data_IF_535456443761
#
_entry.id   IF_535456443761
#
_cell.length_a   1.000
_cell.length_b   1.000
_cell.length_c   1.000
_cell.angle_alpha   90.00
_cell.angle_beta   90.00
_cell.angle_gamma   90.00
#
_symmetry.space_group_name_H-M   'P 1'
#
loop_
_entity.id
_entity.type
_entity.pdbx_description
1 polymer ?
#
# COMPACT_ATOMS: atom_id res chain seq x y z
N UNK A 1 -52.70 -56.01 10.90
CA UNK A 1 -53.90 -55.41 11.70
C UNK A 1 -53.12 -54.22 12.14
N UNK A 2 -54.55 -53.44 11.31
CA UNK A 2 -54.65 -51.67 11.89
C UNK A 2 -53.44 -50.87 12.06
N UNK A 3 -53.07 -49.62 11.76
CA UNK A 3 -54.01 -48.99 10.65
C UNK A 3 -54.14 -47.27 11.03
N UNK A 4 -53.70 -46.62 9.95
CA UNK A 4 -54.65 -45.34 9.68
C UNK A 4 -54.10 -44.10 10.46
N UNK A 5 -54.22 -42.67 10.46
CA UNK A 5 -54.35 -42.05 8.55
C UNK A 5 -53.64 -40.78 9.17
N UNK A 6 -53.36 -39.68 7.88
CA UNK A 6 -53.32 -38.60 8.12
C UNK A 6 -52.45 -38.31 6.59
N UNK A 7 -53.03 -38.45 5.37
CA UNK A 7 -52.45 -37.92 4.10
C UNK A 7 -53.61 -37.26 3.39
N UNK A 8 -53.08 -36.18 2.83
CA UNK A 8 -54.22 -35.80 1.86
C UNK A 8 -53.10 -34.54 0.58
N UNK A 9 -52.68 -34.93 -0.73
CA UNK A 9 -52.78 -35.20 -1.87
C UNK A 9 -52.75 -33.81 -2.66
N UNK A 10 -51.90 -33.62 -3.51
CA UNK A 10 -51.70 -33.39 -4.41
C UNK A 10 -53.27 -32.92 -5.34
N UNK A 11 -53.30 -32.05 -6.28
CA UNK A 11 -52.96 -31.75 -7.87
C UNK A 11 -53.41 -30.60 -8.37
N UNK A 12 -52.52 -30.57 -9.73
CA UNK A 12 -52.41 -29.52 -10.60
C UNK A 12 -53.38 -29.33 -11.39
N UNK A 13 -53.91 -28.52 -11.75
CA UNK A 13 -54.82 -27.74 -13.35
C UNK A 13 -54.17 -26.32 -13.80
N UNK A 14 -53.95 -26.35 -15.04
CA UNK A 14 -54.48 -25.35 -15.77
C UNK A 14 -55.55 -25.15 -16.85
N UNK A 15 -55.63 -23.55 -16.71
CA UNK A 15 -56.24 -22.99 -17.81
C UNK A 15 -57.27 -21.70 -17.74
N UNK A 16 -56.94 -20.95 -17.62
CA UNK A 16 -58.04 -19.89 -18.75
C UNK A 16 -59.44 -19.26 -18.21
N UNK A 17 -59.20 -17.54 -18.39
CA UNK A 17 -60.22 -16.99 -18.91
C UNK A 17 -61.51 -16.02 -17.91
N UNK A 18 -61.34 -14.78 -18.28
CA UNK A 18 -61.68 -13.56 -18.41
C UNK A 18 -62.90 -13.48 -17.27
N UNK A 19 -63.42 -12.62 -16.43
CA UNK A 19 -63.75 -11.39 -16.38
C UNK A 19 -63.34 -9.91 -16.28
N UNK A 20 -63.80 -9.11 -16.70
CA UNK A 20 -63.48 -7.78 -16.67
C UNK A 20 -64.06 -6.70 -15.27
N UNK A 21 -63.86 -6.25 -14.03
CA UNK A 21 -63.74 -5.42 -13.59
C UNK A 21 -62.91 -4.30 -13.29
N UNK A 22 -63.85 -3.37 -14.18
CA UNK A 22 -63.11 -1.74 -13.62
C UNK A 22 -63.56 -1.19 -12.31
N UNK A 23 -62.65 -0.70 -11.44
CA UNK A 23 -62.44 0.66 -10.66
C UNK A 23 -61.41 1.60 -11.11
N UNK A 24 -62.10 2.34 -11.42
CA UNK A 24 -61.17 3.73 -11.69
C UNK A 24 -60.59 4.30 -10.02
N UNK A 25 -59.46 4.15 -10.06
CA UNK A 25 -58.51 4.92 -9.10
C UNK A 25 -57.75 6.26 -9.82
N UNK A 26 -58.55 7.42 -9.42
CA UNK A 26 -58.21 8.70 -9.95
C UNK A 26 -56.46 9.02 -9.70
N UNK A 27 -55.55 8.94 -10.54
CA UNK A 27 -54.58 10.08 -10.34
C UNK A 27 -54.73 11.12 -9.40
N UNK A 28 -54.57 11.99 -8.86
CA UNK A 28 -54.47 13.35 -8.50
C UNK A 28 -52.66 13.77 -8.40
N UNK A 29 -52.05 14.53 -9.63
CA UNK A 29 -50.82 14.88 -9.55
C UNK A 29 -50.25 15.27 -8.34
N UNK A 30 -49.28 14.69 -7.49
CA UNK A 30 -48.80 15.79 -6.49
C UNK A 30 -47.32 16.30 -7.15
N UNK A 31 -47.86 17.83 -6.37
CA UNK A 31 -47.00 18.88 -7.30
C UNK A 31 -45.67 18.66 -6.05
N UNK A 32 -44.49 19.18 -6.81
CA UNK A 32 -43.39 18.37 -6.49
C UNK A 32 -43.36 19.62 -5.02
N UNK A 33 -42.46 18.47 -4.15
CA UNK A 33 -42.17 19.21 -2.60
C UNK A 33 -40.86 19.87 -3.19
N UNK A 34 -41.45 21.48 -2.46
CA UNK A 34 -40.74 22.60 -2.90
C UNK A 34 -39.08 22.02 -1.71
N UNK A 35 -37.74 22.04 -2.51
CA UNK A 35 -36.27 21.70 -1.94
C UNK A 35 -36.50 22.75 -0.21
N UNK A 36 -36.18 21.97 0.72
CA UNK A 36 -36.17 22.29 2.12
C UNK A 36 -34.76 23.12 1.98
N UNK A 37 -34.72 24.43 2.47
CA UNK A 37 -33.55 25.53 2.61
C UNK A 37 -33.16 25.38 3.63
N UNK A 38 -32.08 24.87 4.14
CA UNK A 38 -31.73 24.88 5.72
C UNK A 38 -31.78 26.21 5.58
N UNK A 39 -32.21 27.00 7.09
CA UNK A 39 -32.47 28.32 7.65
C UNK A 39 -31.42 28.24 8.99
N UNK A 40 -30.49 29.28 8.62
CA UNK A 40 -29.55 29.44 9.50
C UNK A 40 -29.43 30.33 10.55
N UNK A 41 -31.01 30.93 11.13
CA UNK A 41 -31.07 31.64 12.03
C UNK A 41 -30.52 31.39 13.12
N UNK A 42 -30.05 30.58 13.68
CA UNK A 42 -29.42 30.59 14.63
C UNK A 42 -27.81 30.89 15.15
N UNK A 43 -27.09 30.99 14.20
CA UNK A 43 -25.58 31.56 13.79
C UNK A 43 -25.45 32.51 14.38
N UNK A 44 -26.58 34.01 13.70
CA UNK A 44 -26.58 35.32 14.07
C UNK A 44 -26.85 35.54 15.60
N UNK A 45 -27.72 34.67 16.63
CA UNK A 45 -27.67 35.90 17.78
C UNK A 45 -26.50 35.00 18.76
N UNK A 46 -25.61 34.63 18.39
CA UNK A 46 -24.65 33.99 19.27
C UNK A 46 -23.09 34.94 19.31
N UNK A 47 -23.29 36.14 18.11
CA UNK A 47 -22.17 36.76 18.17
C UNK A 47 -22.44 38.13 18.03
N UNK A 48 -22.38 38.65 19.61
CA UNK A 48 -22.73 39.94 20.58
C UNK A 48 -21.35 41.04 19.14
N UNK A 49 -21.56 42.33 18.86
CA UNK A 49 -20.99 42.49 18.19
C UNK A 49 -19.24 43.00 18.50
N UNK A 50 -18.38 42.39 17.95
CA UNK A 50 -17.20 43.09 17.90
C UNK A 50 -16.84 44.24 17.12
N UNK A 51 -16.53 45.01 17.64
CA UNK A 51 -16.15 46.35 16.90
C UNK A 51 -15.05 46.16 16.48
N UNK A 52 -14.94 46.33 15.28
CA UNK A 52 -13.65 46.09 14.34
C UNK A 52 -13.12 47.18 14.35
N UNK A 53 -12.27 47.79 15.03
CA UNK A 53 -11.41 48.81 14.81
C UNK A 53 -10.37 48.82 13.88
N UNK A 54 -10.22 49.46 12.67
CA UNK A 54 -9.07 50.16 12.13
C UNK A 54 -7.95 49.71 11.08
N UNK A 55 -8.53 49.59 9.89
CA UNK A 55 -7.31 49.76 8.81
C UNK A 55 -6.21 48.67 8.65
N UNK A 56 -6.61 48.23 7.30
CA UNK A 56 -5.58 48.87 5.94
C UNK A 56 -6.16 48.58 4.45
N UNK A 57 -6.37 49.20 3.74
CA UNK A 57 -6.86 49.64 2.24
C UNK A 57 -6.38 47.95 1.61
N UNK A 58 -7.34 47.04 1.21
CA UNK A 58 -6.73 45.66 0.16
C UNK A 58 -7.83 44.81 -0.13
N UNK A 59 -8.99 45.52 0.11
CA UNK A 59 -10.32 45.01 -0.35
C UNK A 59 -10.19 43.64 -1.75
N UNK A 60 -10.72 42.37 -1.33
CA UNK A 60 -10.04 41.46 -1.84
C UNK A 60 -11.55 41.92 -3.27
N UNK A 61 -11.12 42.02 -4.21
CA UNK A 61 -12.04 41.92 -5.32
C UNK A 61 -12.35 40.95 -6.10
N UNK A 62 -14.00 41.08 -5.68
CA UNK A 62 -15.00 39.95 -6.21
C UNK A 62 -14.64 39.52 -7.55
N UNK A 63 -13.76 39.93 -8.67
CA UNK A 63 -13.55 39.93 -9.72
C UNK A 63 -12.63 38.90 -10.15
N UNK A 64 -11.39 39.39 -8.85
CA UNK A 64 -10.16 38.71 -8.75
C UNK A 64 -10.13 37.13 -8.03
N UNK A 65 -11.44 37.19 -7.03
CA UNK A 65 -11.94 35.78 -6.29
C UNK A 65 -12.71 35.15 -7.76
N UNK A 66 -13.89 35.50 -8.48
CA UNK A 66 -14.48 34.77 -9.76
C UNK A 66 -13.33 34.12 -10.39
N UNK A 67 -11.93 35.37 -10.69
CA UNK A 67 -11.23 34.43 -11.55
C UNK A 67 -10.44 33.13 -11.43
N UNK A 68 -9.73 33.13 -9.78
CA UNK A 68 -9.55 32.12 -9.78
C UNK A 68 -10.33 30.98 -9.67
N UNK A 69 -11.62 31.20 -8.71
CA UNK A 69 -13.04 30.45 -9.29
C UNK A 69 -12.79 29.59 -10.55
N UNK A 70 -13.15 30.77 -11.63
CA UNK A 70 -13.24 30.13 -12.70
C UNK A 70 -11.92 29.66 -13.52
N UNK A 71 -10.76 30.01 -13.05
CA UNK A 71 -9.41 29.34 -13.28
C UNK A 71 -9.86 27.84 -12.70
N UNK A 72 -10.13 27.35 -11.64
CA UNK A 72 -10.17 26.40 -11.04
C UNK A 72 -11.20 25.17 -12.01
N UNK A 73 -12.28 26.15 -12.28
CA UNK A 73 -13.69 25.40 -12.83
C UNK A 73 -12.78 25.03 -14.27
N UNK A 74 -11.97 26.26 -14.84
CA UNK A 74 -11.20 25.74 -16.49
C UNK A 74 -10.59 24.40 -16.33
N UNK A 75 -10.07 24.04 -14.97
CA UNK A 75 -9.58 22.81 -14.77
C UNK A 75 -10.06 21.31 -14.62
N UNK A 76 -11.60 21.78 -14.45
CA UNK A 76 -12.24 20.47 -14.30
C UNK A 76 -13.47 20.92 -15.57
N UNK A 77 -13.37 21.62 -16.53
CA UNK A 77 -14.32 21.27 -17.81
C UNK A 77 -13.47 20.69 -19.02
N UNK A 78 -14.50 19.80 -19.10
CA UNK A 78 -13.83 18.60 -20.48
C UNK A 78 -13.43 19.19 -21.67
N UNK A 79 -13.57 20.31 -21.67
CA UNK A 79 -13.81 20.65 -23.52
C UNK A 79 -12.42 21.61 -23.17
N UNK A 80 -11.55 21.43 -22.24
CA UNK A 80 -10.40 22.58 -22.48
C UNK A 80 -9.29 22.04 -21.72
N UNK A 81 -9.24 21.01 -21.04
CA UNK A 81 -8.21 19.91 -20.39
C UNK A 81 -7.24 19.34 -20.18
N UNK A 82 -5.96 19.83 -19.02
CA UNK A 82 -4.69 19.09 -19.52
C UNK A 82 -4.73 17.75 -18.49
N UNK A 83 -5.95 17.91 -17.26
CA UNK A 83 -6.30 16.72 -16.37
C UNK A 83 -6.59 15.43 -16.76
N UNK A 84 -7.67 15.70 -18.18
CA UNK A 84 -8.03 14.77 -19.00
C UNK A 84 -7.09 14.30 -20.29
N UNK A 85 -6.57 15.00 -20.68
CA UNK A 85 -5.84 14.77 -21.53
C UNK A 85 -4.73 13.71 -21.06
N UNK A 86 -3.87 14.42 -20.06
CA UNK A 86 -3.32 13.38 -18.97
C UNK A 86 -3.84 12.30 -18.63
N UNK A 87 -4.60 12.00 -18.18
CA UNK A 87 -5.09 10.83 -18.08
C UNK A 87 -5.68 9.77 -19.53
N UNK A 88 -5.64 10.66 -20.70
CA UNK A 88 -6.27 9.86 -21.73
C UNK A 88 -4.81 9.36 -22.54
N UNK A 89 -3.44 10.39 -22.05
CA UNK A 89 -2.24 10.05 -22.81
C UNK A 89 -1.68 8.88 -22.00
N UNK A 90 -1.55 8.84 -20.26
CA UNK A 90 -1.56 7.88 -19.72
C UNK A 90 -1.70 6.86 -19.80
N UNK A 91 -3.36 6.76 -19.80
CA UNK A 91 -4.31 5.51 -20.94
C UNK A 91 -3.74 4.85 -22.19
N UNK A 92 -3.08 5.97 -22.95
CA UNK A 92 -2.17 5.50 -23.88
C UNK A 92 -1.05 5.60 -23.89
N UNK A 93 -0.27 5.28 -22.45
CA UNK A 93 1.07 5.60 -22.39
C UNK A 93 1.29 3.72 -21.33
N UNK A 94 -0.13 3.05 -21.08
CA UNK A 94 0.02 2.01 -20.92
C UNK A 94 0.91 0.48 -21.59
N UNK A 95 2.49 0.35 -20.90
CA UNK A 95 3.28 -0.10 -21.20
C UNK A 95 2.88 -1.80 -21.87
N UNK A 96 2.79 -1.95 -22.54
CA UNK A 96 2.79 -3.19 -23.34
C UNK A 96 2.83 -4.71 -22.70
N UNK A 97 2.18 -5.89 -22.92
CA UNK A 97 2.01 -6.76 -22.36
C UNK A 97 3.43 -7.46 -21.60
N UNK A 98 4.01 -7.20 -21.19
CA UNK A 98 5.13 -7.03 -20.69
C UNK A 98 5.47 -6.72 -19.21
N UNK A 99 5.15 -5.92 -19.22
CA UNK A 99 4.72 -5.01 -17.20
C UNK A 99 3.67 -5.72 -16.91
N UNK A 100 3.84 -5.82 -15.49
CA UNK A 100 2.92 -6.37 -14.77
C UNK A 100 2.17 -4.74 -13.83
N UNK A 101 1.16 -5.15 -14.08
CA UNK A 101 -0.31 -3.69 -13.76
C UNK A 101 -0.04 -3.38 -12.34
N UNK A 102 0.80 -2.33 -12.01
CA UNK A 102 -0.14 -2.47 -10.57
C UNK A 102 -1.09 -1.74 -10.39
N UNK A 103 -2.63 -2.05 -10.11
CA UNK A 103 -3.42 -1.32 -10.14
C UNK A 103 -3.93 0.02 -9.04
N UNK A 104 -3.42 -0.56 -7.93
CA UNK A 104 -3.40 0.07 -7.01
C UNK A 104 -1.86 1.53 -7.91
N UNK A 105 -1.30 1.51 -8.31
CA UNK A 105 -0.67 2.66 -8.36
C UNK A 105 -1.48 3.22 -10.03
N UNK A 106 -1.64 2.53 -10.71
CA UNK A 106 -2.99 3.38 -11.59
C UNK A 106 -3.86 4.02 -11.09
N UNK A 107 -4.46 3.97 -9.94
CA UNK A 107 -5.49 4.76 -9.09
C UNK A 107 -4.90 5.71 -8.70
N UNK A 108 -3.98 5.01 -7.83
CA UNK A 108 -3.38 5.92 -6.80
C UNK A 108 -2.91 7.61 -7.96
N UNK A 109 -2.06 7.36 -9.58
CA UNK A 109 -1.85 8.43 -9.96
C UNK A 109 -2.39 9.04 -10.79
N UNK A 110 -3.63 8.27 -11.11
CA UNK A 110 -4.63 8.79 -11.85
C UNK A 110 -5.99 9.62 -11.62
N UNK A 111 -6.12 8.83 -9.85
CA UNK A 111 -7.56 9.28 -9.40
C UNK A 111 -7.09 9.95 -8.34
N UNK A 112 -6.09 8.79 -7.59
CA UNK A 112 -6.17 9.97 -5.96
C UNK A 112 -5.35 10.89 -6.22
N UNK A 113 -3.97 10.80 -6.61
CA UNK A 113 -3.19 11.85 -6.55
C UNK A 113 -3.48 13.52 -7.31
N UNK A 114 -4.59 13.27 -8.59
CA UNK A 114 -4.73 14.38 -8.94
C UNK A 114 -5.85 15.18 -7.61
N UNK A 115 -6.61 14.48 -7.36
CA UNK A 115 -7.49 15.01 -6.16
C UNK A 115 -7.11 15.06 -4.65
N UNK A 116 -6.23 14.61 -4.21
CA UNK A 116 -5.16 14.92 -3.11
C UNK A 116 -4.35 16.03 -3.47
N UNK A 117 -4.23 16.33 -4.50
CA UNK A 117 -3.12 17.49 -4.68
C UNK A 117 -3.90 18.79 -4.98
N UNK A 118 -5.45 18.69 -5.63
CA UNK A 118 -6.49 19.83 -5.67
C UNK A 118 -7.01 19.92 -4.70
N UNK A 119 -7.36 19.12 -3.30
CA UNK A 119 -7.70 19.34 -1.89
C UNK A 119 -7.04 20.09 -1.41
N UNK A 120 -5.03 19.63 -0.91
CA UNK A 120 -4.13 19.86 -0.35
C UNK A 120 -4.17 22.03 -0.38
N UNK A 121 -4.37 21.90 -2.25
CA UNK A 121 -4.52 23.34 -2.68
C UNK A 121 -5.58 24.17 -2.31
N UNK A 122 -6.42 23.73 -2.06
CA UNK A 122 -7.96 24.41 -1.37
C UNK A 122 -7.67 24.40 0.17
N UNK A 123 -7.34 23.20 0.58
CA UNK A 123 -6.99 23.57 2.18
C UNK A 123 -6.18 24.24 2.21
N UNK A 124 -5.04 24.69 1.79
CA UNK A 124 -3.83 25.76 1.75
C UNK A 124 -4.02 26.86 1.33
N UNK A 125 -5.41 27.14 0.63
CA UNK A 125 -5.66 28.42 0.22
C UNK A 125 -6.10 29.94 0.51
N UNK A 126 -6.21 31.23 0.58
CA UNK A 126 -6.93 32.03 1.70
C UNK A 126 -8.46 31.60 1.58
N UNK A 127 -9.12 31.10 0.25
CA UNK A 127 -10.43 30.97 0.52
C UNK A 127 -10.43 29.89 1.38
N UNK A 128 -9.92 28.90 1.17
CA UNK A 128 -9.61 27.64 2.56
C UNK A 128 -9.64 28.28 3.38
N UNK A 129 -8.79 28.75 4.23
CA UNK A 129 -8.52 29.09 5.44
C UNK A 129 -9.40 30.16 6.33
N UNK A 130 -9.93 30.84 5.18
CA UNK A 130 -11.02 31.62 5.68
C UNK A 130 -12.57 30.67 6.05
N UNK A 131 -12.99 29.63 4.95
CA UNK A 131 -14.03 29.07 5.61
C UNK A 131 -13.75 28.06 6.13
N UNK A 132 -12.89 27.26 6.46
CA UNK A 132 -12.34 26.46 7.46
C UNK A 132 -12.53 26.55 8.29
N UNK A 133 -12.26 27.91 8.64
CA UNK A 133 -12.19 28.63 10.20
C UNK A 133 -13.72 28.28 10.86
N UNK A 134 -14.71 28.62 10.00
CA UNK A 134 -16.02 28.22 10.49
C UNK A 134 -16.57 26.93 10.29
N UNK A 135 -16.43 26.38 9.65
CA UNK A 135 -16.54 24.85 9.41
C UNK A 135 -15.90 23.59 10.69
N UNK A 136 -14.80 24.35 11.15
CA UNK A 136 -14.04 23.29 11.91
C UNK A 136 -14.59 23.70 13.31
N UNK A 137 -14.57 25.07 13.51
CA UNK A 137 -14.45 25.89 14.72
C UNK A 137 -15.59 24.47 15.76
N UNK A 138 -16.61 24.27 15.34
CA UNK A 138 -17.25 22.81 16.26
C UNK A 138 -16.75 21.84 16.39
N UNK A 139 -16.17 21.23 15.47
CA UNK A 139 -14.99 19.68 15.05
C UNK A 139 -13.85 20.07 16.58
N UNK A 140 -12.97 21.47 16.01
CA UNK A 140 -11.90 21.23 16.77
C UNK A 140 -12.62 21.34 18.56
N UNK A 141 -13.67 22.11 18.62
CA UNK A 141 -14.29 22.56 20.37
C UNK A 141 -14.85 20.92 20.77
N UNK A 142 -15.34 20.23 20.08
CA UNK A 142 -16.12 19.35 20.48
C UNK A 142 -15.45 17.80 20.31
N UNK A 143 -14.30 17.65 19.65
CA UNK A 143 -13.08 16.62 19.02
C UNK A 143 -12.22 16.83 19.22
N UNK A 144 -11.21 18.52 19.12
CA UNK A 144 -9.98 18.35 18.88
C UNK A 144 -9.40 18.65 17.84
N UNK A 145 -10.06 18.24 16.86
CA UNK A 145 -9.97 17.62 15.44
C UNK A 145 -10.24 18.35 14.60
N UNK A 146 -10.02 18.95 13.48
CA UNK A 146 -10.97 19.81 12.52
C UNK A 146 -11.27 18.53 11.73
N UNK A 147 -12.41 19.33 10.98
CA UNK A 147 -13.61 18.49 9.86
C UNK A 147 -12.63 18.26 8.77
N UNK A 148 -12.26 19.50 8.10
CA UNK A 148 -11.08 19.29 6.74
C UNK A 148 -10.29 20.37 7.37
N UNK A 149 -8.50 19.54 6.85
CA UNK A 149 -7.51 20.31 7.09
C UNK A 149 -6.55 19.33 7.62
N UNK A 150 -5.23 19.56 7.31
CA UNK A 150 -3.97 18.78 7.69
C UNK A 150 -3.83 18.76 9.58
N UNK A 151 -3.66 17.67 9.66
CA UNK A 151 -2.46 17.17 11.38
C UNK A 151 -1.48 18.22 11.34
N UNK A 152 -1.73 18.44 13.03
CA UNK A 152 -0.31 19.51 13.04
C UNK A 152 1.10 18.84 13.40
N UNK A 153 2.08 18.93 12.33
CA UNK A 153 3.38 18.51 12.64
C UNK A 153 3.86 18.74 14.01
N UNK A 154 5.06 18.16 14.29
CA UNK A 154 5.44 17.64 15.63
C UNK A 154 4.00 17.82 16.89
N UNK A 155 3.16 17.48 16.34
CA UNK A 155 1.62 17.24 17.87
C UNK A 155 2.46 16.24 18.46
N UNK A 156 2.13 16.35 20.26
CA UNK A 156 3.13 15.45 21.63
C UNK A 156 1.86 15.77 22.69
N UNK A 157 0.64 16.42 22.38
CA UNK A 157 -0.21 16.98 23.24
C UNK A 157 -1.05 15.58 23.36
N UNK A 158 -1.57 15.86 24.29
CA UNK A 158 -3.38 15.18 24.49
C UNK A 158 -4.01 15.93 24.50
N UNK A 159 -5.14 14.93 23.38
CA UNK A 159 -6.61 15.20 23.51
C UNK A 159 -7.57 15.56 24.03
N UNK A 160 -7.37 17.01 25.10
CA UNK A 160 -8.33 17.50 25.95
C UNK A 160 -9.81 17.62 25.76
N UNK A 161 -10.60 17.88 24.60
CA UNK A 161 -11.65 18.14 24.15
C UNK A 161 -12.71 17.48 24.45
N UNK A 162 -14.28 17.45 24.56
CA UNK A 162 -15.38 17.23 25.37
C UNK A 162 -15.22 15.49 24.65
N UNK A 163 -14.99 15.20 23.31
CA UNK A 163 -14.97 13.56 22.89
C UNK A 163 -13.73 13.50 22.89
N UNK A 164 -12.81 14.31 22.09
CA UNK A 164 -11.52 13.46 22.08
C UNK A 164 -10.93 13.29 23.12
N UNK A 165 -11.07 13.91 24.14
CA UNK A 165 -10.42 13.22 25.84
C UNK A 165 -10.53 11.45 25.24
N UNK A 166 -11.44 10.96 24.92
CA UNK A 166 -11.59 9.39 25.29
C UNK A 166 -10.51 8.48 24.15
N UNK A 167 -9.90 9.26 22.94
CA UNK A 167 -8.39 8.93 22.50
C UNK A 167 -9.21 8.40 20.89
N UNK A 168 -10.24 7.42 20.72
CA UNK A 168 -10.66 7.15 20.07
C UNK A 168 -11.33 8.01 18.83
N UNK A 169 -11.11 9.29 18.59
CA UNK A 169 -11.42 10.12 17.83
C UNK A 169 -10.12 11.02 17.10
N UNK A 170 -9.02 10.43 17.89
CA UNK A 170 -7.68 10.61 16.87
C UNK A 170 -7.09 12.50 17.74
N UNK A 171 -6.25 13.10 17.72
CA UNK A 171 -6.16 14.13 18.41
C UNK A 171 -5.64 15.26 17.11
N UNK A 172 -5.38 16.29 17.72
CA UNK A 172 -4.41 17.68 16.40
C UNK A 172 -3.57 17.24 15.14
N UNK A 173 -2.96 16.50 15.47
CA UNK A 173 -1.97 15.68 14.86
C UNK A 173 -2.18 14.83 13.67
N UNK A 174 -3.84 14.35 13.73
CA UNK A 174 -3.78 13.64 13.25
C UNK A 174 -5.16 14.74 11.68
N UNK A 175 -5.04 14.00 10.28
CA UNK A 175 -5.49 14.58 9.50
C UNK A 175 -7.00 15.16 9.63
N UNK A 176 -8.02 16.24 8.52
CA UNK A 176 -9.57 16.07 9.44
C UNK A 176 -10.43 14.79 9.22
N UNK A 177 -11.17 14.78 9.89
CA UNK A 177 -12.66 13.59 9.57
C UNK A 177 -12.97 13.37 8.13
N UNK A 178 -13.04 13.98 7.28
CA UNK A 178 -12.97 14.28 6.08
C UNK A 178 -12.01 14.01 4.92
N UNK A 179 -11.32 15.36 4.92
CA UNK A 179 -10.12 15.41 3.98
C UNK A 179 -8.85 15.80 5.62
N UNK A 180 -7.78 15.39 4.93
CA UNK A 180 -6.46 16.31 5.43
C UNK A 180 -5.67 15.07 5.79
N UNK A 181 -4.16 15.50 5.70
CA UNK A 181 -2.65 14.87 5.87
C UNK A 181 -3.31 14.93 7.78
N UNK A 182 -2.40 13.50 7.59
CA UNK A 182 -1.56 13.56 9.23
C UNK A 182 -0.32 14.27 9.02
N UNK A 183 -0.25 15.27 10.15
CA UNK A 183 0.95 15.83 10.63
C UNK A 183 1.89 14.68 10.33
N UNK A 184 3.28 15.52 10.43
CA UNK A 184 4.83 14.91 11.00
C UNK A 184 4.95 14.73 12.16
N UNK A 185 5.44 13.39 12.57
CA UNK A 185 5.93 13.05 14.32
C UNK A 185 6.88 13.88 14.35
N UNK A 186 7.01 14.20 15.86
CA UNK A 186 8.12 15.26 16.82
C UNK A 186 9.36 14.60 16.11
N UNK A 187 10.47 14.88 15.91
CA UNK A 187 11.99 14.94 15.99
C UNK A 187 11.98 14.65 17.55
N UNK A 188 12.55 13.10 17.59
CA UNK A 188 12.79 12.75 18.95
C UNK A 188 14.43 12.83 19.44
N UNK A 189 14.95 14.53 19.96
CA UNK A 189 15.81 14.35 20.14
C UNK A 189 16.28 13.96 21.37
N UNK A 190 17.36 13.04 21.72
CA UNK A 190 17.36 12.53 22.55
C UNK A 190 16.87 11.68 22.99
N UNK A 191 15.76 10.97 22.32
CA UNK A 191 14.36 9.91 22.05
C UNK A 191 13.65 9.37 21.55
N UNK A 192 12.70 8.66 21.44
CA UNK A 192 11.92 8.39 20.20
C UNK A 192 11.83 9.00 19.59
N UNK A 193 11.32 8.96 18.26
CA UNK A 193 10.82 10.13 16.98
C UNK A 193 9.43 9.68 17.59
N UNK A 194 8.45 10.89 17.27
CA UNK A 194 7.06 10.24 17.56
C UNK A 194 6.33 10.32 16.14
N UNK A 195 5.10 9.60 16.39
CA UNK A 195 4.71 9.05 15.28
C UNK A 195 3.81 9.98 14.38
N UNK A 196 3.93 9.59 13.18
CA UNK A 196 2.97 10.71 12.70
C UNK A 196 1.36 10.80 12.80
N UNK A 197 0.75 11.48 12.31
CA UNK A 197 -0.73 11.74 12.56
C UNK A 197 -0.84 11.06 11.14
N UNK A 198 -2.45 10.45 11.94
CA UNK A 198 -3.16 9.04 10.67
C UNK A 198 -4.14 10.45 9.69
N UNK A 199 -4.46 9.90 8.66
CA UNK A 199 -5.32 10.24 8.02
C UNK A 199 -6.74 10.66 8.26
N UNK A 200 -7.82 10.91 7.94
CA UNK A 200 -9.27 11.08 8.18
C UNK A 200 -9.66 10.20 6.82
N UNK A 201 -10.86 10.26 6.38
CA UNK A 201 -11.64 9.69 5.50
C UNK A 201 -10.51 9.64 3.72
N UNK A 202 -10.61 10.70 4.38
CA UNK A 202 -9.82 11.19 2.84
C UNK A 202 -7.79 11.37 3.08
N UNK A 203 -7.31 11.17 2.94
CA UNK A 203 -5.89 11.67 2.83
C UNK A 203 -4.55 10.72 3.16
N UNK A 204 -3.47 11.31 3.49
CA UNK A 204 -1.99 10.59 3.36
C UNK A 204 -1.58 10.75 5.11
N UNK A 205 -1.17 9.70 5.62
CA UNK A 205 -0.92 9.33 6.96
C UNK A 205 0.81 10.65 6.90
N UNK A 206 0.63 10.96 8.15
CA UNK A 206 1.82 11.53 8.47
C UNK A 206 3.07 11.05 8.77
N UNK A 207 4.57 11.58 7.99
CA UNK A 207 5.53 10.83 7.54
C UNK A 207 5.77 10.56 9.96
N UNK A 208 6.42 9.57 10.08
CA UNK A 208 7.07 9.43 11.11
C UNK A 208 8.21 10.20 12.15
N UNK A 209 8.49 10.89 12.57
CA UNK A 209 9.52 11.81 13.47
C UNK A 209 11.15 10.93 13.56
N UNK A 210 12.52 11.68 13.14
CA UNK A 210 13.43 11.13 13.26
C UNK A 210 13.43 10.38 15.20
N UNK A 211 14.60 9.58 15.34
CA UNK A 211 14.49 8.78 16.19
C UNK A 211 16.24 9.76 16.80
N UNK A 212 16.29 9.65 18.02
CA UNK A 212 17.63 10.66 18.68
C UNK A 212 18.58 9.64 18.72
N UNK A 213 19.72 9.93 19.02
CA UNK A 213 21.15 8.93 19.33
C UNK A 213 20.19 7.58 20.42
N UNK A 214 21.00 6.64 19.67
CA UNK A 214 20.29 5.36 20.66
C UNK A 214 19.09 5.04 20.26
N UNK A 215 18.25 6.22 19.84
CA UNK A 215 16.52 5.65 19.37
C UNK A 215 15.97 5.42 18.61
N UNK A 216 14.63 4.56 18.34
CA UNK A 216 14.23 4.28 17.19
C UNK A 216 13.31 5.60 16.49
N UNK A 217 13.23 5.33 15.52
CA UNK A 217 12.61 6.33 14.50
C UNK A 217 10.84 5.80 14.91
N UNK A 218 9.90 7.12 14.63
CA UNK A 218 8.77 6.99 15.02
C UNK A 218 8.15 6.37 13.58
N UNK A 219 7.10 5.79 13.79
CA UNK A 219 5.82 5.12 13.02
C UNK A 219 5.32 6.10 12.39
N UNK A 220 5.31 5.88 11.08
CA UNK A 220 4.17 6.83 10.35
C UNK A 220 3.16 6.55 10.15
N UNK A 221 1.69 7.61 10.04
CA UNK A 221 1.09 6.94 10.27
C UNK A 221 -0.35 6.50 9.43
N UNK A 222 -1.43 6.05 9.48
CA UNK A 222 -2.27 5.24 8.82
C UNK A 222 -2.99 6.66 8.09
N UNK A 223 -2.83 5.59 6.49
CA UNK A 223 -3.81 6.42 5.40
C UNK A 223 -5.29 6.25 5.45
N UNK A 224 -5.91 7.31 4.62
CA UNK A 224 -7.34 7.97 4.99
C UNK A 224 -8.01 6.65 4.85
N UNK A 225 -9.37 6.44 5.32
CA UNK A 225 -9.96 5.10 5.82
C UNK A 225 -10.66 4.53 4.31
N UNK A 226 -10.84 5.69 3.03
CA UNK A 226 -11.74 5.37 2.11
C UNK A 226 -10.14 5.69 0.81
N UNK A 227 -9.73 6.60 0.80
CA UNK A 227 -8.50 6.57 0.22
C UNK A 227 -7.57 7.06 0.79
N UNK A 228 -6.27 6.57 0.78
CA UNK A 228 -4.95 7.45 1.10
C UNK A 228 -3.84 6.65 1.23
N UNK A 229 -2.70 7.11 1.54
CA UNK A 229 -1.31 6.78 1.62
C UNK A 229 -0.94 6.61 3.11
N UNK A 230 -0.59 5.39 3.16
CA UNK A 230 0.57 5.27 4.83
C UNK A 230 1.75 6.16 4.67
N UNK A 231 1.38 6.83 5.77
CA UNK A 231 2.79 7.60 6.22
C UNK A 231 4.38 7.14 6.10
N UNK A 232 5.34 7.76 5.76
CA UNK A 232 6.68 6.63 5.72
C UNK A 232 7.02 6.98 6.87
N UNK A 233 7.60 5.72 7.64
CA UNK A 233 8.53 5.65 8.96
C UNK A 233 9.02 6.70 9.36
N UNK A 234 9.77 7.31 10.29
CA UNK A 234 10.97 7.75 10.98
C UNK A 234 12.22 7.44 10.55
N UNK A 235 13.54 7.81 10.03
CA UNK A 235 14.58 7.26 10.63
C UNK A 235 15.10 7.07 11.86
N UNK A 236 16.07 5.93 11.80
CA UNK A 236 16.60 5.67 13.63
C UNK A 236 17.58 6.30 13.86
N UNK A 237 17.85 6.79 15.04
CA UNK A 237 19.19 7.36 15.41
C UNK A 237 20.12 6.70 15.72
N UNK A 238 21.40 6.94 15.72
CA UNK A 238 22.73 5.81 15.58
C UNK A 238 22.29 4.57 16.27
N UNK A 239 22.88 3.44 15.34
CA UNK A 239 22.48 2.35 15.89
C UNK A 239 21.14 1.59 16.25
N UNK A 240 19.93 2.50 16.02
CA UNK A 240 18.84 2.67 16.31
C UNK A 240 18.06 2.21 15.10
N UNK A 241 16.84 1.37 15.39
CA UNK A 241 15.96 0.74 14.21
C UNK A 241 14.78 2.07 13.78
N UNK A 242 14.98 1.91 12.58
CA UNK A 242 14.28 2.92 11.68
C UNK A 242 12.48 2.74 12.45
N UNK A 243 11.10 3.31 12.33
CA UNK A 243 10.04 3.46 12.33
C UNK A 243 9.51 2.58 11.30
N UNK A 244 7.80 1.91 11.27
CA UNK A 244 7.60 1.31 10.93
C UNK A 244 6.94 2.11 9.70
N UNK A 245 6.56 1.82 8.36
CA UNK A 245 5.67 2.58 8.04
C UNK A 245 4.01 2.30 8.03
N UNK A 246 3.31 3.33 7.76
CA UNK A 246 2.00 3.50 8.35
C UNK A 246 0.99 2.54 7.41
N UNK A 247 -0.12 1.84 7.69
CA UNK A 247 -0.87 1.35 6.74
C UNK A 247 -1.79 2.26 6.15
N UNK A 248 -2.02 1.57 4.71
CA UNK A 248 -3.11 2.17 3.94
C UNK A 248 -4.12 1.87 4.09
N UNK A 249 -5.22 1.82 4.64
CA UNK A 249 -6.21 1.65 5.25
C UNK A 249 -7.45 1.59 4.12
N UNK A 250 -7.00 2.54 2.89
CA UNK A 250 -8.67 3.08 2.35
C UNK A 250 -9.23 1.71 1.57
N UNK A 251 -10.67 1.47 1.79
CA UNK A 251 -11.52 0.74 1.00
C UNK A 251 -11.78 0.70 -0.06
N UNK A 252 -11.03 1.52 -0.75
CA UNK A 252 -10.93 1.97 -2.31
C UNK A 252 -9.53 1.56 -2.73
N UNK A 253 -8.87 2.83 -2.47
CA UNK A 253 -7.14 2.69 -2.62
C UNK A 253 -6.35 3.05 -1.14
N UNK A 254 -5.56 2.00 -1.12
CA UNK A 254 -4.85 2.37 0.58
C UNK A 254 -3.17 1.68 0.36
N UNK A 255 -2.19 2.25 -0.17
CA UNK A 255 -1.02 1.80 -0.13
C UNK A 255 -0.50 2.35 1.17
N UNK A 256 0.34 1.23 1.60
CA UNK A 256 1.30 1.39 3.03
C UNK A 256 2.56 2.15 2.54
N UNK A 257 3.27 2.78 3.69
CA UNK A 257 4.00 3.68 3.75
C UNK A 257 5.66 3.28 3.99
N UNK A 258 6.28 3.33 3.31
CA UNK A 258 7.63 2.46 3.40
C UNK A 258 8.38 2.73 4.61
N UNK A 259 8.87 1.71 5.12
CA UNK A 259 9.55 1.85 6.56
C UNK A 259 11.12 3.05 6.35
N UNK A 260 11.01 3.15 7.88
CA UNK A 260 12.06 4.10 8.02
C UNK A 260 13.39 3.73 8.29
N UNK A 261 14.63 4.32 7.21
CA UNK A 261 15.77 3.63 7.28
C UNK A 261 16.21 3.44 8.86
N UNK A 262 17.08 2.36 9.01
CA UNK A 262 17.52 2.29 10.17
C UNK A 262 18.99 3.60 10.75
N UNK A 263 19.35 3.87 11.75
CA UNK A 263 20.62 4.55 12.37
C UNK A 263 21.91 3.94 11.72
N UNK A 264 23.25 4.66 11.44
CA UNK A 264 24.20 4.29 10.86
C UNK A 264 24.59 3.67 12.78
N UNK A 265 26.05 3.03 12.48
CA UNK A 265 26.39 2.46 13.88
C UNK A 265 27.23 3.52 13.83
N UNK A 266 27.39 3.84 15.70
CA UNK A 266 28.44 4.67 16.52
C UNK A 266 29.74 3.37 16.91
N UNK A 267 31.09 3.98 17.62
CA UNK A 267 32.39 2.88 18.05
C UNK A 267 31.64 2.00 18.87
N UNK A 268 31.86 0.72 18.00
CA UNK A 268 31.81 -0.69 19.19
C UNK A 268 30.05 -0.78 19.07
N UNK A 269 28.89 -0.09 18.25
CA UNK A 269 27.77 -0.17 17.94
C UNK A 269 27.13 -1.18 16.30
N UNK A 270 26.39 -1.83 16.46
CA UNK A 270 25.93 -2.27 15.22
C UNK A 270 25.07 -1.70 14.43
N UNK A 271 24.91 -1.55 13.43
CA UNK A 271 23.99 -0.80 12.86
C UNK A 271 22.46 -1.15 12.89
N UNK A 272 21.80 0.19 12.75
CA UNK A 272 20.21 -0.51 13.38
C UNK A 272 19.62 -0.78 12.40
N UNK A 273 18.82 -1.65 12.71
CA UNK A 273 17.51 -2.33 11.68
C UNK A 273 16.72 -1.24 10.94
N UNK A 274 16.18 -1.44 9.69
CA UNK A 274 15.23 -0.69 8.83
C UNK A 274 13.94 -1.40 8.82
N UNK A 275 13.04 -0.35 9.16
CA UNK A 275 11.65 0.23 9.92
C UNK A 275 10.60 -1.60 8.60
N UNK A 276 9.93 -1.95 9.21
CA UNK A 276 8.71 -2.92 7.98
C UNK A 276 8.42 -1.21 7.50
N UNK A 277 7.87 -2.26 6.07
CA UNK A 277 6.82 -1.14 5.53
C UNK A 277 4.88 -1.59 5.71
N UNK A 278 4.24 -0.38 5.55
CA UNK A 278 3.35 -0.56 5.70
C UNK A 278 2.00 -1.74 5.09
N UNK A 279 1.27 -2.28 5.72
CA UNK A 279 0.48 -3.01 4.80
C UNK A 279 -0.46 -1.72 4.07
N UNK A 280 -0.67 -2.55 2.72
CA UNK A 280 -1.70 -1.81 1.69
C UNK A 280 -3.60 -2.44 2.40
N UNK A 281 -4.23 -1.86 1.70
CA UNK A 281 -5.53 -1.52 2.06
C UNK A 281 -5.94 -3.31 0.86
N UNK A 282 -7.54 -3.66 1.88
CA UNK A 282 -7.95 -5.20 0.98
C UNK A 282 -7.70 -4.95 0.05
N UNK A 283 -8.70 -4.11 -0.86
CA UNK A 283 -8.45 -4.01 -2.66
C UNK A 283 -7.86 -3.66 -3.55
N UNK A 284 -7.13 -2.51 -3.22
CA UNK A 284 -6.31 -1.76 -4.41
C UNK A 284 -5.22 -1.52 -3.25
N UNK A 285 -4.75 -1.95 -2.90
CA UNK A 285 -4.04 -1.61 -2.15
C UNK A 285 -2.28 -2.38 -2.21
N UNK A 286 -1.21 -1.39 -2.22
CA UNK A 286 0.04 -1.57 -2.57
C UNK A 286 0.98 -1.86 -1.28
N UNK A 287 1.73 -2.99 -0.57
CA UNK A 287 2.66 -2.84 0.73
C UNK A 287 3.27 -1.94 0.40
N UNK A 288 3.64 -0.90 1.71
CA UNK A 288 4.99 -0.11 1.56
C UNK A 288 6.28 -0.75 1.45
N UNK A 289 7.36 -0.84 1.29
CA UNK A 289 8.76 -1.05 0.66
C UNK A 289 9.22 -1.25 2.29
N UNK A 290 9.94 -2.08 2.76
CA UNK A 290 10.62 -2.08 3.78
C UNK A 290 11.72 -0.94 3.69
N UNK A 291 12.23 -0.36 5.22
CA UNK A 291 13.05 0.54 5.28
C UNK A 291 14.99 -0.03 5.11
N UNK A 292 15.92 0.40 4.69
CA UNK A 292 17.12 0.46 4.45
C UNK A 292 17.60 0.14 6.15
N UNK A 293 18.65 -1.30 6.12
CA UNK A 293 19.33 -1.24 7.19
C UNK A 293 20.32 0.03 7.62
N UNK A 294 21.12 0.32 8.76
CA UNK A 294 21.99 1.22 9.04
C UNK A 294 22.94 0.56 8.61
N UNK A 295 24.49 1.60 8.35
CA UNK A 295 25.46 0.99 8.29
C UNK A 295 25.94 0.58 9.65
N UNK A 296 27.42 -0.80 9.74
CA UNK A 296 28.01 -0.67 11.24
C UNK A 296 29.14 0.16 10.89
N UNK A 297 29.77 0.21 11.99
CA UNK A 297 31.38 0.74 12.16
C UNK A 297 32.54 -0.17 11.84
N UNK A 298 33.99 0.03 11.64
CA UNK A 298 34.53 -0.56 10.89
C UNK A 298 34.98 -2.30 11.27
N UNK A 299 34.19 -2.29 12.69
CA UNK A 299 34.81 -3.84 13.13
C UNK A 299 33.45 -4.60 13.33
N UNK A 300 32.33 -3.78 13.15
CA UNK A 300 30.77 -4.04 13.23
C UNK A 300 30.31 -4.31 11.85
N UNK A 301 29.09 -5.49 12.05
CA UNK A 301 27.71 -5.68 11.37
C UNK A 301 27.12 -4.54 10.87
N UNK A 302 26.50 -3.91 9.77
CA UNK A 302 25.63 -2.89 9.75
C UNK A 302 23.81 -4.16 10.07
N UNK A 303 22.90 -3.36 10.46
CA UNK A 303 21.80 -3.34 10.62
C UNK A 303 20.43 -4.34 9.92
N UNK A 304 19.46 -5.37 9.78
CA UNK A 304 18.97 -5.84 8.52
C UNK A 304 18.16 -4.94 7.85
N UNK A 305 17.85 -5.20 6.64
CA UNK A 305 16.87 -4.43 6.10
C UNK A 305 14.64 -4.60 6.49
N UNK A 306 14.49 -4.35 6.33
CA UNK A 306 13.26 -4.10 6.37
C UNK A 306 12.54 -4.59 5.56
N UNK A 307 11.49 -5.54 6.61
CA UNK A 307 10.69 -6.28 5.53
C UNK A 307 9.61 -5.45 4.64
N UNK A 308 8.94 -5.62 3.40
CA UNK A 308 7.84 -4.91 3.23
C UNK A 308 6.69 -5.20 3.63
N UNK A 309 5.74 -4.50 3.53
CA UNK A 309 4.37 -4.54 3.76
C UNK A 309 3.38 -5.36 2.57
N UNK A 310 2.75 -5.97 3.87
CA UNK A 310 1.34 -6.81 2.47
C UNK A 310 0.75 -6.15 1.47
N UNK A 311 0.58 -6.50 0.36
CA UNK A 311 -0.43 -5.62 -0.65
C UNK A 311 -2.04 -5.98 0.21
N UNK A 312 -3.09 -5.84 -0.74
CA UNK A 312 -4.35 -6.00 -0.34
C UNK A 312 -4.58 -7.28 -1.12
N UNK A 313 -5.57 -7.82 -0.69
CA UNK A 313 -5.92 -9.28 -1.21
C UNK A 313 -6.37 -9.87 -2.63
N UNK A 314 -7.00 -8.49 -3.40
CA UNK A 314 -7.56 -8.94 -4.67
C UNK A 314 -6.50 -8.47 -5.70
N UNK A 315 -5.82 -7.18 -5.80
CA UNK A 315 -4.75 -7.35 -6.64
C UNK A 315 -3.54 -6.13 -5.97
N UNK A 316 -3.47 -6.12 -4.89
CA UNK A 316 -2.30 -5.69 -4.18
C UNK A 316 -0.78 -6.19 -4.45
N UNK A 317 -0.39 -5.58 -4.54
CA UNK A 317 1.35 -5.86 -4.77
C UNK A 317 1.68 -5.95 -3.27
N UNK A 318 2.74 -6.45 -2.71
CA UNK A 318 3.48 -6.77 -1.52
C UNK A 318 4.69 -5.49 -1.80
N UNK A 319 5.06 -4.89 -0.95
CA UNK A 319 6.15 -3.56 -0.59
C UNK A 319 7.60 -5.07 -0.64
N UNK A 320 8.67 -4.49 -1.77
CA UNK A 320 9.93 -4.86 -1.13
C UNK A 320 10.58 -4.67 0.27
N UNK A 321 11.15 -5.72 0.08
CA UNK A 321 12.38 -5.69 1.38
C UNK A 321 13.20 -4.44 1.12
N UNK A 322 14.11 -4.16 2.17
CA UNK A 322 14.89 -3.31 2.78
C UNK A 322 15.80 -4.03 2.44
N UNK A 323 16.69 -2.95 1.92
CA UNK A 323 18.71 -3.49 1.95
C UNK A 323 19.23 -3.34 3.15
N UNK A 324 19.94 -4.78 3.63
CA UNK A 324 20.58 -4.44 4.96
C UNK A 324 21.85 -3.61 4.76
N UNK A 325 22.14 -3.43 6.16
CA UNK A 325 23.62 -2.68 6.01
C UNK A 325 24.94 -3.67 5.39
N UNK A 326 26.10 -3.22 5.70
CA UNK A 326 27.39 -4.18 5.22
C UNK A 326 27.62 -5.04 6.31
N UNK A 327 26.91 -6.58 6.24
CA UNK A 327 27.01 -7.58 7.02
C UNK A 327 25.69 -8.16 7.79
N UNK A 328 24.48 -7.19 7.35
CA UNK A 328 23.40 -7.11 7.93
C UNK A 328 22.56 -7.78 6.91
N UNK A 329 21.66 -8.37 6.76
CA UNK A 329 20.81 -9.34 6.23
C UNK A 329 19.64 -8.05 5.49
N UNK A 330 19.36 -9.07 4.15
CA UNK A 330 18.33 -7.99 3.60
C UNK A 330 16.46 -8.58 4.11
N UNK A 331 15.67 -7.37 3.59
CA UNK A 331 14.30 -7.68 4.50
C UNK A 331 13.99 -8.75 3.43
N UNK A 332 12.34 -9.28 3.96
CA UNK A 332 12.00 -10.14 2.69
C UNK A 332 10.80 -9.25 2.01
N UNK A 333 10.08 -9.84 0.94
CA UNK A 333 9.07 -9.35 0.10
C UNK A 333 7.77 -9.05 1.04
N UNK A 334 7.00 -8.29 1.31
CA UNK A 334 5.36 -8.27 1.54
C UNK A 334 5.09 -9.54 0.61
N UNK A 335 4.09 -10.07 0.87
CA UNK A 335 3.09 -11.49 0.25
C UNK A 335 1.97 -10.34 -0.40
N UNK A 336 1.48 -10.36 -1.94
CA UNK A 336 1.00 -10.42 -2.68
C UNK A 336 -0.46 -10.69 -2.82
N UNK A 337 -1.93 -9.81 -3.04
CA UNK A 337 -2.73 -10.55 -3.31
C UNK A 337 -3.07 -11.14 -4.43
N UNK A 338 -4.52 -12.18 -4.40
CA UNK A 338 -4.56 -13.00 -5.65
C UNK A 338 -4.10 -12.72 -6.92
N UNK A 339 -4.60 -11.58 -7.35
CA UNK A 339 -3.60 -11.08 -8.88
C UNK A 339 -3.03 -9.79 -8.70
N UNK A 340 -2.43 -9.86 -7.55
CA UNK A 340 -0.98 -8.99 -7.02
C UNK A 340 0.30 -9.58 -6.50
N UNK A 341 1.26 -9.07 -7.07
CA UNK A 341 2.73 -9.70 -7.03
C UNK A 341 2.77 -9.83 -5.64
N UNK A 342 3.61 -10.62 -4.59
CA UNK A 342 4.88 -10.55 -3.81
C UNK A 342 5.53 -9.51 -4.14
N UNK A 343 6.10 -8.86 -3.13
CA UNK A 343 7.29 -8.23 -3.13
C UNK A 343 8.63 -8.78 -2.98
N UNK A 344 9.57 -7.92 -4.00
CA UNK A 344 11.11 -8.52 -3.90
C UNK A 344 11.97 -8.32 -2.43
N UNK A 345 12.17 -9.77 -1.87
CA UNK A 345 13.15 -9.64 -1.02
C UNK A 345 14.44 -8.99 -1.25
N UNK A 346 15.08 -8.28 -0.66
CA UNK A 346 16.65 -7.57 -0.72
C UNK A 346 17.68 -9.21 -0.30
N UNK A 347 17.20 -9.97 0.79
CA UNK A 347 18.44 -11.29 1.14
C UNK A 347 18.42 -12.10 -0.24
N UNK A 348 19.55 -12.31 0.07
CA UNK A 348 19.72 -13.31 -1.86
C UNK A 348 19.01 -15.07 -1.26
N UNK A 349 18.56 -15.01 -2.79
CA UNK A 349 17.46 -16.44 -2.86
C UNK A 349 18.91 -18.26 -3.06
N UNK A 350 19.84 -17.57 -3.58
CA UNK A 350 20.55 -18.65 -3.68
C UNK A 350 22.15 -18.78 -2.24
N UNK A 351 22.04 -19.71 -1.81
CA UNK A 351 23.23 -19.39 -0.63
C UNK A 351 24.67 -20.27 -1.29
N UNK A 352 24.44 -21.36 -2.39
CA UNK A 352 25.78 -21.66 -2.64
C UNK A 352 25.08 -22.29 -4.21
N UNK A 353 26.25 -22.24 -5.07
CA UNK A 353 26.51 -23.14 -6.17
C UNK A 353 27.58 -23.82 -6.39
N UNK A 354 27.40 -25.62 -6.87
CA UNK A 354 28.68 -26.51 -7.18
C UNK A 354 28.30 -27.34 -8.38
N UNK A 355 29.29 -27.14 -9.46
CA UNK A 355 29.39 -28.05 -10.35
C UNK A 355 29.67 -29.33 -9.86
N UNK A 356 28.96 -30.23 -10.54
CA UNK A 356 29.57 -31.64 -10.06
C UNK A 356 29.74 -32.54 -11.59
N UNK A 357 30.58 -33.73 -11.80
CA UNK A 357 30.39 -34.72 -12.81
C UNK A 357 30.27 -35.96 -12.40
N UNK A 358 29.14 -36.46 -13.13
CA UNK A 358 28.19 -37.77 -12.21
C UNK A 358 28.15 -39.11 -13.90
N UNK A 359 28.32 -39.89 -13.29
CA UNK A 359 27.94 -41.02 -14.08
C UNK A 359 29.17 -41.47 -14.90
N UNK A 360 28.74 -42.74 -15.79
CA UNK A 360 29.88 -42.86 -16.49
C UNK A 360 30.24 -42.24 -17.45
N UNK A 361 29.38 -41.65 -18.24
CA UNK A 361 29.61 -40.78 -19.28
C UNK A 361 30.05 -39.29 -19.37
N UNK A 362 30.11 -39.07 -17.58
CA UNK A 362 30.92 -37.49 -17.33
C UNK A 362 29.71 -36.33 -17.62
N UNK A 363 28.69 -36.48 -17.22
CA UNK A 363 27.59 -35.57 -17.56
C UNK A 363 28.00 -34.52 -16.33
N UNK A 364 27.80 -33.15 -16.41
CA UNK A 364 28.40 -32.19 -16.13
C UNK A 364 27.25 -32.13 -15.11
N UNK A 365 26.52 -31.22 -13.78
CA UNK A 365 25.28 -30.60 -13.28
C UNK A 365 25.58 -29.96 -12.41
N UNK A 366 24.92 -28.49 -12.35
CA UNK A 366 25.35 -27.30 -11.67
C UNK A 366 24.13 -27.46 -10.50
N UNK A 367 24.69 -27.98 -9.09
CA UNK A 367 23.88 -28.28 -7.79
C UNK A 367 23.41 -26.77 -7.63
N UNK A 368 22.59 -26.28 -6.91
CA UNK A 368 22.20 -24.59 -6.73
C UNK A 368 21.47 -25.00 -5.34
N UNK A 369 21.98 -24.30 -4.72
CA UNK A 369 21.58 -24.22 -2.82
C UNK A 369 20.60 -23.69 -2.65
N UNK A 370 19.56 -23.43 -2.91
CA UNK A 370 18.53 -22.13 -1.91
C UNK A 370 19.00 -21.62 -0.67
N UNK A 371 19.14 -20.51 -0.26
CA UNK A 371 18.82 -19.98 0.85
C UNK A 371 17.09 -20.69 1.95
N UNK A 372 17.02 -20.13 2.96
CA UNK A 372 16.36 -20.19 3.47
C UNK A 372 15.15 -19.43 2.96
N UNK A 373 15.15 -18.11 2.51
CA UNK A 373 14.76 -17.03 1.87
C UNK A 373 14.23 -17.90 0.66
N UNK A 374 15.09 -18.37 -0.18
CA UNK A 374 14.65 -18.98 -1.62
C UNK A 374 13.97 -20.01 -1.54
N UNK A 375 14.32 -20.59 -0.08
CA UNK A 375 12.80 -21.87 -0.21
C UNK A 375 11.53 -21.42 0.25
N UNK A 376 11.30 -20.50 1.21
CA UNK A 376 10.31 -20.18 1.82
C UNK A 376 9.50 -19.58 0.01
N UNK A 377 9.84 -18.31 -0.36
CA UNK A 377 9.53 -18.05 -1.46
C UNK A 377 9.28 -18.36 -2.89
N UNK A 378 10.30 -19.71 -3.09
CA UNK A 378 9.58 -20.95 -4.10
C UNK A 378 9.21 -21.61 -4.03
N UNK A 379 8.25 -21.74 -2.44
CA UNK A 379 7.49 -22.91 -2.25
C UNK A 379 5.43 -22.04 -2.04
N UNK A 380 5.78 -20.49 -2.52
CA UNK A 380 4.39 -19.73 -3.00
C UNK A 380 4.30 -19.69 -4.12
N UNK A 381 2.88 -19.31 -4.30
CA UNK A 381 2.29 -19.69 -5.73
C UNK A 381 2.76 -17.83 -6.56
N UNK A 382 2.88 -17.46 -7.77
CA UNK A 382 3.32 -16.24 -7.97
C UNK A 382 4.81 -15.38 -7.80
N UNK A 383 5.58 -16.29 -7.48
CA UNK A 383 7.04 -15.82 -7.15
C UNK A 383 7.67 -15.46 -8.03
N UNK A 384 7.41 -15.75 -9.28
CA UNK A 384 7.93 -15.76 -10.78
C UNK A 384 8.87 -14.45 -10.56
N UNK A 385 9.00 -13.56 -10.17
CA UNK A 385 9.64 -12.43 -10.47
C UNK A 385 11.03 -12.65 -9.89
N UNK A 386 10.74 -13.10 -8.40
CA UNK A 386 11.66 -13.44 -7.54
C UNK A 386 12.61 -14.57 -7.77
N UNK A 387 11.74 -15.86 -8.85
CA UNK A 387 12.30 -17.09 -9.50
C UNK A 387 13.45 -16.28 -10.34
N UNK A 388 13.08 -15.28 -11.31
CA UNK A 388 14.37 -14.20 -12.07
C UNK A 388 15.01 -13.37 -11.65
N UNK A 389 15.14 -13.08 -10.32
CA UNK A 389 15.95 -12.64 -9.50
C UNK A 389 17.43 -13.68 -9.19
N UNK A 390 16.44 -14.89 -8.45
CA UNK A 390 16.93 -16.08 -7.87
C UNK A 390 18.09 -16.66 -9.23
N UNK A 391 17.24 -16.44 -10.47
CA UNK A 391 18.25 -16.99 -11.64
C UNK A 391 19.38 -15.99 -11.93
N UNK A 392 19.40 -14.83 -11.85
CA UNK A 392 20.18 -13.94 -11.99
C UNK A 392 21.51 -13.87 -11.09
N UNK A 393 21.11 -14.45 -9.60
CA UNK A 393 22.83 -14.41 -8.55
C UNK A 393 23.02 -15.44 -9.20
N UNK A 394 22.22 -16.85 -9.77
CA UNK A 394 23.00 -18.04 -9.98
C UNK A 394 23.79 -18.01 -11.63
N UNK A 395 23.05 -16.97 -12.46
CA UNK A 395 24.08 -16.48 -13.75
C UNK A 395 25.26 -15.53 -13.08
N UNK A 396 25.15 -14.97 -12.05
CA UNK A 396 26.18 -13.95 -11.37
C UNK A 396 27.14 -14.85 -10.88
N UNK A 397 27.28 -16.21 -10.08
CA UNK A 397 28.42 -17.25 -9.76
C UNK A 397 28.65 -17.80 -10.96
N UNK A 398 27.70 -18.16 -11.99
CA UNK A 398 28.27 -19.18 -13.08
C UNK A 398 28.23 -18.41 -14.49
N UNK A 399 28.34 -17.31 -15.29
CA UNK A 399 28.20 -17.14 -16.22
C UNK A 399 27.86 -18.20 -17.57
N UNK A 400 28.59 -19.51 -17.17
CA UNK A 400 28.61 -20.37 -18.53
C UNK A 400 27.07 -21.00 -18.54
N UNK A 401 26.47 -20.81 -17.72
CA UNK A 401 24.93 -21.42 -16.96
C UNK A 401 23.76 -21.09 -17.68
N UNK A 402 23.66 -19.52 -18.43
CA UNK A 402 22.98 -18.50 -18.91
C UNK A 402 22.56 -19.07 -20.40
N UNK A 403 21.76 -20.43 -20.23
CA UNK A 403 21.09 -20.74 -21.53
C UNK A 403 19.38 -20.93 -21.23
N UNK A 404 18.94 -20.82 -22.55
CA UNK A 404 17.11 -21.24 -21.80
C UNK A 404 16.67 -22.43 -21.00
N UNK A 405 17.72 -23.49 -21.62
CA UNK A 405 17.63 -24.96 -20.99
C UNK A 405 17.66 -24.64 -19.79
N UNK A 406 18.75 -24.40 -19.01
CA UNK A 406 18.84 -24.58 -17.78
C UNK A 406 17.94 -23.63 -16.95
N UNK A 407 18.09 -22.14 -17.31
CA UNK A 407 17.16 -21.41 -17.09
C UNK A 407 15.60 -21.89 -16.40
N UNK A 408 15.06 -22.71 -17.82
CA UNK A 408 13.85 -23.40 -17.81
C UNK A 408 13.83 -24.38 -16.89
N UNK A 409 14.73 -25.60 -16.59
CA UNK A 409 14.88 -26.22 -15.26
C UNK A 409 15.03 -25.47 -14.27
N UNK A 410 15.75 -24.28 -14.13
CA UNK A 410 16.05 -23.70 -12.74
C UNK A 410 14.21 -23.05 -12.38
N UNK A 411 13.42 -22.35 -12.81
CA UNK A 411 12.41 -21.64 -12.88
C UNK A 411 11.33 -23.28 -13.28
N UNK A 412 11.41 -24.18 -13.56
CA UNK A 412 10.70 -25.22 -12.52
C UNK A 412 10.82 -25.44 -11.21
N UNK A 413 12.35 -26.09 -10.60
CA UNK A 413 12.61 -25.98 -10.04
C UNK A 413 12.29 -25.35 -8.43
N UNK A 414 12.00 -23.64 -9.00
CA UNK A 414 11.36 -22.18 -7.86
C UNK A 414 9.75 -22.88 -8.19
N UNK A 415 9.11 -22.87 -9.24
CA UNK A 415 7.91 -22.88 -9.10
C UNK A 415 7.37 -24.50 -8.80
N UNK A 416 8.14 -25.61 -8.81
CA UNK A 416 7.13 -26.49 -9.07
C UNK A 416 7.51 -27.74 -7.48
N UNK A 417 9.24 -27.91 -7.77
CA UNK A 417 10.08 -28.36 -6.74
C UNK A 417 9.67 -28.34 -5.53
N UNK A 418 10.09 -27.04 -4.60
CA UNK A 418 9.72 -26.90 -3.30
C UNK A 418 8.45 -27.13 -2.96
N UNK A 419 7.21 -26.81 -3.82
CA UNK A 419 5.84 -27.10 -3.07
C UNK A 419 5.21 -28.47 -3.63
N UNK A 420 5.67 -29.42 -4.44
CA UNK A 420 5.06 -30.50 -4.61
C UNK A 420 6.19 -31.76 -3.80
N UNK A 421 7.76 -30.91 -3.67
CA UNK A 421 8.55 -32.02 -2.80
C UNK A 421 9.51 -31.18 -2.45
N UNK A 422 9.32 -30.61 -1.23
CA UNK A 422 10.31 -29.99 -0.53
C UNK A 422 11.08 -30.15 0.26
N UNK A 423 12.41 -29.45 0.12
CA UNK A 423 13.08 -30.03 1.39
C UNK A 423 14.00 -30.43 0.45
N UNK A 424 14.45 -30.41 -0.91
CA UNK A 424 15.36 -31.33 -1.95
C UNK A 424 16.65 -29.86 -1.67
N UNK A 425 17.73 -30.75 -1.15
CA UNK A 425 19.13 -30.26 -0.68
C UNK A 425 19.90 -29.61 -1.59
N UNK A 426 19.45 -29.50 -2.73
CA UNK A 426 19.95 -28.93 -3.97
C UNK A 426 18.87 -28.94 -5.33
N UNK A 427 18.66 -27.85 -6.08
CA UNK A 427 18.80 -28.11 -7.44
C UNK A 427 19.02 -28.67 -8.45
N UNK A 428 19.12 -29.39 -9.11
CA UNK A 428 20.00 -29.69 -9.97
C UNK A 428 19.85 -29.49 -11.47
N UNK A 429 20.97 -28.51 -12.39
CA UNK A 429 20.79 -28.18 -13.52
C UNK A 429 21.85 -28.64 -14.75
N UNK A 430 21.56 -29.06 -15.23
CA UNK A 430 21.88 -29.63 -16.69
C UNK A 430 22.36 -29.45 -17.89
N UNK A 431 23.21 -28.87 -18.02
CA UNK A 431 23.43 -28.54 -20.25
C UNK A 431 23.01 -28.98 -21.09
N UNK A 432 23.46 -30.16 -21.04
CA UNK A 432 23.36 -31.33 -21.82
C UNK A 432 21.75 -31.76 -21.83
N UNK A 433 20.64 -31.57 -21.06
CA UNK A 433 19.39 -32.04 -21.20
C UNK A 433 18.74 -31.38 -22.04
N UNK A 434 17.41 -31.45 -22.95
CA UNK A 434 17.53 -30.95 -24.25
C UNK A 434 16.43 -29.54 -23.76
N UNK A 435 16.21 -28.88 -24.39
CA UNK A 435 15.13 -27.24 -23.98
C UNK A 435 14.15 -28.02 -24.42
N UNK A 436 13.12 -27.98 -24.00
CA UNK A 436 11.63 -28.34 -23.75
C UNK A 436 10.96 -27.40 -23.51
N UNK A 437 9.53 -27.50 -24.16
CA UNK A 437 8.52 -26.38 -23.40
C UNK A 437 8.40 -26.68 -21.44
N UNK A 438 7.65 -25.97 -21.12
CA UNK A 438 7.30 -25.41 -19.47
C UNK A 438 6.84 -26.64 -19.33
N UNK A 439 5.55 -27.23 -20.04
CA UNK A 439 4.61 -28.61 -19.46
C UNK A 439 5.74 -29.53 -19.77
N UNK A 440 6.18 -30.18 -20.33
CA UNK A 440 7.29 -31.02 -20.57
C UNK A 440 8.15 -31.01 -19.72
N UNK A 441 8.92 -29.65 -18.90
CA UNK A 441 9.35 -29.60 -18.17
C UNK A 441 8.96 -30.41 -16.41
N UNK A 442 7.57 -29.95 -16.58
CA UNK A 442 6.72 -29.98 -15.48
C UNK A 442 6.46 -31.69 -15.56
N UNK A 443 5.75 -32.51 -16.69
CA UNK A 443 5.30 -33.29 -16.79
C UNK A 443 6.92 -34.67 -16.51
N UNK A 444 8.09 -34.06 -16.37
CA UNK A 444 9.28 -34.96 -16.62
C UNK A 444 9.82 -34.59 -14.67
N UNK A 445 9.13 -33.94 -13.93
CA UNK A 445 9.54 -33.31 -12.95
C UNK A 445 10.90 -32.29 -12.79
N UNK A 446 10.95 -31.64 -13.59
CA UNK A 446 12.00 -30.13 -14.11
C UNK A 446 13.12 -31.15 -14.97
N UNK A 447 13.32 -32.55 -14.81
CA UNK A 447 14.51 -33.23 -15.41
C UNK A 447 14.09 -34.28 -16.36
N UNK A 448 13.90 -33.11 -17.96
CA UNK A 448 13.52 -33.86 -19.23
C UNK A 448 15.33 -34.75 -19.54
N UNK A 449 14.44 -35.69 -20.68
CA UNK A 449 15.42 -36.62 -21.18
C UNK A 449 16.58 -37.10 -20.23
N UNK A 450 16.81 -37.55 -19.15
CA UNK A 450 17.45 -39.08 -19.08
C UNK A 450 17.02 -39.01 -17.29
N UNK A 451 17.73 -39.74 -16.91
CA UNK A 451 17.75 -40.32 -15.56
C UNK A 451 18.06 -39.10 -14.71
N UNK A 452 18.00 -39.62 -13.49
CA UNK A 452 18.42 -38.02 -12.41
C UNK A 452 19.61 -38.30 -11.77
N UNK A 453 20.77 -37.87 -11.30
CA UNK A 453 21.62 -37.47 -10.56
C UNK A 453 21.01 -38.75 -9.34
N UNK A 454 21.76 -39.48 -9.40
CA UNK A 454 21.44 -40.34 -7.47
C UNK A 454 22.28 -39.74 -6.32
N UNK A 455 21.80 -39.10 -5.37
CA UNK A 455 22.05 -38.69 -3.95
C UNK A 455 22.89 -39.49 -3.46
#
# INVERSE_FOLDING_TARGET
MRGGSGGRTLSATRTAAAAAGALVVGITPMLAATPAQADWDWLLDAAAPVEVAGSAAGGLDLGSLMALVQSFTDQLDPATNKLFSDVIDAVLALPGPSQSLDTAELVNQYIYAPLHAGLQQWISSPFGELSLGLINAPFATLFGRDLIGDGIDGFDGVNTSLFGQWGWFGDAGDGGFLFGDGGAGVVGIDGIGGAGGDAGFFGNGGAGGLGGVGSAGGDGGAGGWFMGLGGTGGAGGAGAAGGTGGVGLGMLLGTGGTGGAGGDGVEGDIGGDGGVGGAGAWWLGRGGDGGVGGAGDEDDNGGAGGDGGAGGWAFGRGGNGGIGGEGGAGGLGGSGGFLGAAGISAAPYVANTQWVTYGDDHKESLRVYPTETGRTEAGEPGTLRQGEQAWAEVVKRNPEANNAGMRAQFLCHWQFAEFIQPGKTSWNLEPWRPDVSSLNLLANGCNPGGAEEPF
#
